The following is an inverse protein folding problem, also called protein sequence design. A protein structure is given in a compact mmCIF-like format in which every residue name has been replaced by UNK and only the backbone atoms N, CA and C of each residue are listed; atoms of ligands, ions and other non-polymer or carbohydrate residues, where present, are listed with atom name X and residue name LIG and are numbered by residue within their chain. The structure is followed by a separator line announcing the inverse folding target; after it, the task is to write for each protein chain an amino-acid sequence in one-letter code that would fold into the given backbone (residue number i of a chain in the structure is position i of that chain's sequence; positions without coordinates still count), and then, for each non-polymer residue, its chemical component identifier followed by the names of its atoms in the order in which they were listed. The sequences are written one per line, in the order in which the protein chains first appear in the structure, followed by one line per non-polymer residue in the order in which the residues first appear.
data_IF_611711752582
#
_entry.id   IF_611711752582
#
_cell.length_a   1.000
_cell.length_b   1.000
_cell.length_c   1.000
_cell.angle_alpha   90.00
_cell.angle_beta   90.00
_cell.angle_gamma   90.00
#
_symmetry.space_group_name_H-M   'P 1'
#
loop_
_entity.id
_entity.type
_entity.pdbx_description
1 polymer ?
#
# COMPACT_ATOMS: atom_id res chain seq x y z
N UNK A 1 28.06 -3.51 -3.82
CA UNK A 1 27.50 -4.70 -2.84
C UNK A 1 25.97 -4.96 -3.14
N UNK A 2 25.37 -3.39 -2.77
CA UNK A 2 23.66 -3.69 -2.37
C UNK A 2 23.34 -3.57 -3.64
N UNK A 3 23.56 -3.02 -4.88
CA UNK A 3 23.52 -2.86 -6.16
C UNK A 3 23.34 -4.30 -7.01
N UNK A 4 24.25 -5.00 -6.54
CA UNK A 4 24.21 -6.71 -6.89
C UNK A 4 23.43 -7.32 -6.46
N UNK A 5 23.01 -7.15 -5.07
CA UNK A 5 22.00 -7.66 -4.05
C UNK A 5 20.62 -7.46 -4.78
N UNK A 6 20.77 -5.73 -5.00
CA UNK A 6 19.30 -5.83 -5.26
C UNK A 6 18.94 -6.45 -6.89
N UNK A 7 19.92 -6.23 -7.53
CA UNK A 7 19.74 -7.10 -8.69
C UNK A 7 19.00 -8.73 -8.90
N UNK A 8 19.91 -9.16 -7.72
CA UNK A 8 19.55 -10.28 -7.29
C UNK A 8 18.72 -10.84 -6.19
N UNK A 9 17.77 -9.95 -5.76
CA UNK A 9 16.98 -9.64 -5.04
C UNK A 9 15.32 -9.69 -6.12
N UNK A 10 15.25 -8.69 -7.16
CA UNK A 10 14.55 -8.49 -8.09
C UNK A 10 14.58 -9.96 -8.97
N UNK A 11 15.83 -11.14 -8.99
CA UNK A 11 15.76 -11.94 -10.41
C UNK A 11 14.94 -13.17 -9.20
N UNK A 12 14.84 -12.80 -7.98
CA UNK A 12 14.61 -14.12 -6.79
C UNK A 12 13.14 -13.84 -6.85
N UNK A 13 12.45 -12.65 -6.36
CA UNK A 13 11.54 -11.59 -6.59
C UNK A 13 10.57 -12.25 -7.70
N UNK A 14 10.89 -12.42 -8.70
CA UNK A 14 10.63 -12.54 -10.47
C UNK A 14 10.78 -14.42 -10.31
N UNK A 15 11.27 -15.15 -9.93
CA UNK A 15 11.36 -16.64 -9.65
C UNK A 15 10.79 -17.03 -8.55
N UNK A 16 10.25 -16.11 -7.75
CA UNK A 16 9.01 -16.55 -6.20
C UNK A 16 8.00 -17.13 -7.27
N UNK A 17 7.49 -15.85 -7.83
CA UNK A 17 6.43 -15.38 -8.88
C UNK A 17 6.24 -16.51 -9.67
N UNK A 18 7.40 -17.11 -10.51
CA UNK A 18 7.22 -17.93 -11.27
C UNK A 18 6.81 -19.27 -10.37
N UNK A 19 7.41 -19.55 -9.05
CA UNK A 19 6.81 -20.79 -8.53
C UNK A 19 5.78 -20.84 -8.43
N UNK A 20 5.36 -20.04 -7.92
CA UNK A 20 3.76 -19.84 -7.53
C UNK A 20 2.53 -19.67 -8.82
N UNK A 21 3.64 -19.81 -9.92
CA UNK A 21 1.97 -19.47 -11.26
C UNK A 21 1.45 -20.52 -11.41
N UNK A 22 0.15 -20.48 -11.35
CA UNK A 22 -0.84 -21.00 -12.27
C UNK A 22 -0.20 -22.10 -13.74
N UNK A 23 0.35 -21.69 -14.47
CA UNK A 23 0.98 -22.15 -15.88
C UNK A 23 1.79 -21.34 -16.44
N UNK A 24 2.94 -21.41 -15.87
CA UNK A 24 4.58 -20.44 -16.86
C UNK A 24 4.46 -20.41 -18.08
N UNK A 25 4.05 -21.69 -19.00
CA UNK A 25 3.93 -21.91 -20.21
C UNK A 25 2.73 -20.51 -20.87
N UNK A 26 2.01 -20.05 -19.88
CA UNK A 26 0.98 -18.75 -20.36
C UNK A 26 1.83 -17.55 -20.02
N UNK A 27 2.70 -17.53 -19.79
CA UNK A 27 3.31 -16.44 -19.35
C UNK A 27 3.83 -15.32 -20.01
N UNK A 28 3.02 -14.02 -20.40
CA UNK A 28 3.23 -13.22 -21.46
C UNK A 28 4.21 -12.73 -21.21
N UNK A 29 5.42 -12.59 -22.03
CA UNK A 29 6.77 -12.19 -21.93
C UNK A 29 6.14 -10.69 -22.57
N UNK A 30 5.83 -10.03 -23.54
CA UNK A 30 5.34 -8.49 -23.63
C UNK A 30 4.87 -7.64 -21.84
N UNK A 31 4.24 -8.71 -21.27
CA UNK A 31 3.11 -8.00 -20.24
C UNK A 31 4.09 -7.83 -19.23
N UNK A 32 4.81 -8.79 -18.96
CA UNK A 32 5.45 -8.91 -17.44
C UNK A 32 7.35 -8.08 -17.63
N UNK A 33 7.83 -8.44 -18.86
CA UNK A 33 8.90 -7.91 -19.01
C UNK A 33 8.73 -5.99 -19.12
N UNK A 34 7.48 -5.60 -19.72
CA UNK A 34 6.47 -4.10 -19.97
C UNK A 34 6.89 -4.00 -18.46
N UNK A 35 5.81 -4.83 -17.46
CA UNK A 35 5.81 -3.76 -16.45
C UNK A 35 6.30 -4.10 -15.22
N UNK A 36 7.53 -4.75 -15.63
CA UNK A 36 9.09 -4.67 -14.81
C UNK A 36 9.80 -3.50 -15.47
N UNK A 37 9.87 -3.45 -16.74
CA UNK A 37 10.51 -2.17 -16.84
C UNK A 37 9.62 -0.61 -16.80
N UNK A 38 8.52 -0.58 -16.53
CA UNK A 38 7.95 0.67 -16.40
C UNK A 38 7.97 0.66 -14.87
N UNK A 39 8.09 -0.28 -14.16
CA UNK A 39 8.02 0.08 -12.60
C UNK A 39 9.71 0.69 -12.19
N UNK A 40 10.65 -0.33 -12.83
CA UNK A 40 12.07 0.25 -12.63
C UNK A 40 12.03 1.57 -13.37
N UNK A 41 11.48 2.14 -14.60
CA UNK A 41 11.61 3.19 -14.99
C UNK A 41 10.75 4.16 -14.22
N UNK A 42 10.19 4.22 -13.37
CA UNK A 42 9.09 4.76 -12.80
C UNK A 42 9.97 5.28 -11.45
N UNK A 43 10.96 4.46 -10.78
CA UNK A 43 11.99 4.48 -9.97
C UNK A 43 13.39 4.96 -10.51
N UNK A 44 13.70 4.87 -11.84
CA UNK A 44 15.16 5.54 -12.23
C UNK A 44 14.34 7.27 -12.44
N UNK A 45 13.34 7.14 -12.34
CA UNK A 45 12.98 9.02 -12.67
C UNK A 45 12.74 9.46 -11.77
N UNK A 46 11.75 8.89 -10.41
CA UNK A 46 11.88 9.87 -9.42
C UNK A 46 12.95 9.74 -8.23
N UNK A 47 13.58 8.83 -8.27
CA UNK A 47 14.42 8.67 -7.69
C UNK A 47 16.13 8.53 -7.55
N UNK A 48 16.35 8.83 -8.95
CA UNK A 48 17.92 8.92 -9.58
C UNK A 48 17.52 10.45 -10.28
N UNK A 49 16.82 10.27 -11.27
CA UNK A 49 17.35 11.89 -12.53
C UNK A 49 17.01 12.36 -11.70
N UNK A 50 17.76 13.79 -12.02
CA UNK A 50 17.02 15.41 -11.18
C UNK A 50 16.03 15.72 -11.76
N UNK A 51 15.67 15.79 -12.91
CA UNK A 51 14.02 16.00 -13.38
C UNK A 51 12.95 15.58 -12.74
N UNK A 52 12.92 14.29 -12.54
CA UNK A 52 11.99 13.41 -12.28
C UNK A 52 11.62 13.46 -10.46
N UNK A 53 12.87 13.89 -9.64
CA UNK A 53 13.55 13.83 -8.67
C UNK A 53 12.64 15.56 -8.13
N UNK A 54 12.79 16.20 -9.00
CA UNK A 54 11.92 18.06 -9.03
C UNK A 54 10.59 17.55 -9.05
N UNK A 55 10.13 17.07 -9.70
CA UNK A 55 8.47 16.38 -10.32
C UNK A 55 8.19 15.93 -9.13
N UNK A 56 8.57 14.73 -8.72
CA UNK A 56 8.41 14.14 -7.22
C UNK A 56 8.29 15.04 -6.38
N UNK A 57 9.05 16.20 -5.86
CA UNK A 57 9.22 17.07 -4.86
C UNK A 57 7.89 17.90 -4.92
N UNK A 58 7.64 18.12 -6.00
CA UNK A 58 6.54 19.58 -7.02
C UNK A 58 5.01 18.35 -6.47
N UNK A 59 4.97 17.57 -6.16
CA UNK A 59 3.62 16.35 -6.09
C UNK A 59 3.73 16.32 -4.85
N UNK A 60 4.83 16.34 -3.83
CA UNK A 60 4.78 16.05 -2.70
C UNK A 60 4.60 17.30 -1.66
N UNK A 61 5.05 18.32 -2.10
CA UNK A 61 5.09 19.80 -1.99
C UNK A 61 3.27 20.31 -1.77
N UNK A 62 2.67 19.49 -2.83
CA UNK A 62 1.09 19.68 -3.11
C UNK A 62 0.56 19.15 -2.22
N UNK A 63 0.39 17.57 -2.11
CA UNK A 63 0.06 16.97 -1.15
C UNK A 63 0.45 16.95 0.42
N UNK A 64 1.21 17.76 0.93
CA UNK A 64 1.81 18.22 1.87
C UNK A 64 0.68 19.91 2.15
N UNK A 65 0.46 20.14 1.09
CA UNK A 65 -0.45 21.97 1.57
C UNK A 65 -1.71 21.03 1.73
N UNK A 66 -2.00 20.18 0.65
CA UNK A 66 -3.74 19.65 0.93
C UNK A 66 -3.52 19.32 2.25
N UNK A 67 -2.25 18.14 2.66
CA UNK A 67 -2.58 17.60 4.26
C UNK A 67 -2.49 18.81 5.37
N UNK A 68 -1.98 19.74 4.87
CA UNK A 68 -2.13 21.36 5.99
C UNK A 68 -3.48 22.11 5.87
N UNK A 69 -3.79 21.88 4.94
CA UNK A 69 -5.13 22.52 4.68
C UNK A 69 -6.46 21.72 5.55
N UNK A 70 -6.50 20.41 5.43
CA UNK A 70 -6.78 19.16 6.27
C UNK A 70 -6.75 19.41 7.65
N UNK A 71 -5.46 20.06 8.22
CA UNK A 71 -5.32 20.41 9.43
C UNK A 71 -5.85 21.38 9.90
N UNK A 72 -6.70 22.30 9.41
CA UNK A 72 -7.42 22.89 9.71
C UNK A 72 -8.70 23.32 10.13
N UNK A 73 -9.07 21.99 9.58
CA UNK A 73 -10.22 21.20 10.04
C UNK A 73 -10.13 20.35 11.15
N UNK A 74 -8.81 19.77 11.27
CA UNK A 74 -9.37 19.27 12.61
C UNK A 74 -8.42 19.91 13.65
N UNK A 75 -7.98 21.34 13.37
CA UNK A 75 -7.75 22.28 14.36
C UNK A 75 -9.45 22.89 14.55
N UNK A 76 -9.57 22.78 14.19
CA UNK A 76 -11.15 23.62 14.35
C UNK A 76 -12.15 22.68 15.04
N UNK A 77 -11.79 21.31 14.98
CA UNK A 77 -12.41 20.31 15.64
C UNK A 77 -12.44 19.70 17.15
N UNK A 78 -10.98 19.97 17.40
CA UNK A 78 -10.55 19.18 18.40
C UNK A 78 -9.41 20.61 19.17
N UNK A 79 -9.39 21.61 18.42
CA UNK A 79 -8.87 22.97 19.55
C UNK A 79 -7.09 22.55 19.78
N UNK A 80 -7.19 22.79 21.39
CA UNK A 80 -5.56 22.73 21.77
C UNK A 80 -5.21 21.14 22.01
N UNK A 81 -6.47 20.06 21.47
CA UNK A 81 -5.61 18.87 21.83
C UNK A 81 -4.67 18.66 20.18
N UNK A 82 -4.46 19.09 19.48
CA UNK A 82 -3.66 19.03 18.30
C UNK A 82 -2.70 20.42 18.23
N UNK A 83 -2.48 20.86 19.17
CA UNK A 83 -1.70 21.99 19.03
C UNK A 83 -0.52 21.71 19.45
N UNK A 84 0.44 22.19 19.44
CA UNK A 84 2.06 21.73 19.74
C UNK A 84 2.38 22.12 21.65
N UNK A 85 1.23 22.66 22.45
CA UNK A 85 1.04 22.94 23.78
C UNK A 85 0.78 21.40 24.28
N UNK A 86 0.60 20.78 23.10
CA UNK A 86 0.52 18.76 23.56
C UNK A 86 1.89 18.58 23.67
N UNK A 87 2.56 18.93 22.86
CA UNK A 87 4.07 18.64 23.11
C UNK A 87 5.16 18.84 24.01
N UNK A 88 4.62 20.20 24.74
CA UNK A 88 5.10 20.60 25.75
C UNK A 88 4.87 19.93 27.43
N UNK A 89 2.88 19.83 27.25
CA UNK A 89 2.62 18.64 28.26
C UNK A 89 3.13 17.30 28.88
N UNK A 90 2.95 16.98 27.45
CA UNK A 90 3.02 15.31 27.29
C UNK A 90 4.35 15.06 26.46
N UNK A 91 5.05 15.88 26.32
CA UNK A 91 6.30 15.36 25.49
C UNK A 91 6.00 14.43 24.16
N UNK A 92 6.91 13.51 23.99
CA UNK A 92 6.55 12.38 22.51
C UNK A 92 4.88 11.78 22.88
N UNK A 93 4.46 11.86 23.94
CA UNK A 93 2.95 11.51 24.41
C UNK A 93 2.07 12.65 23.51
N UNK A 94 2.29 13.78 23.06
CA UNK A 94 1.67 14.78 22.79
C UNK A 94 1.23 15.04 21.31
N UNK A 95 1.74 13.24 20.83
CA UNK A 95 1.13 13.39 19.44
C UNK A 95 -0.41 12.34 19.28
N UNK A 96 -1.10 12.81 19.86
CA UNK A 96 -2.83 11.66 20.24
C UNK A 96 -2.77 11.46 18.56
N UNK A 97 -2.41 9.87 18.11
CA UNK A 97 -2.56 9.67 17.08
C UNK A 97 -4.19 9.27 16.40
N UNK A 98 -5.06 9.07 17.36
CA UNK A 98 -6.29 9.13 17.11
C UNK A 98 -7.16 10.76 16.61
N UNK A 99 -6.64 11.77 16.77
CA UNK A 99 -6.69 13.09 16.60
C UNK A 99 -5.95 13.97 15.41
N UNK A 100 -4.81 13.35 15.48
CA UNK A 100 -4.30 13.78 14.14
C UNK A 100 -4.10 12.69 12.67
N UNK A 101 -4.17 11.47 12.80
CA UNK A 101 -4.03 10.53 11.85
C UNK A 101 -5.78 9.93 11.17
N UNK A 102 -6.48 9.86 12.61
CA UNK A 102 -7.96 9.49 11.71
C UNK A 102 -8.38 10.52 11.16
N UNK A 103 -8.95 11.70 11.49
CA UNK A 103 -9.35 12.63 10.73
C UNK A 103 -8.84 13.17 9.47
N UNK A 104 -7.77 12.90 9.01
CA UNK A 104 -7.22 12.90 7.66
C UNK A 104 -7.79 12.22 6.72
N UNK A 105 -8.13 10.85 7.46
CA UNK A 105 -8.80 9.98 6.54
C UNK A 105 -9.81 10.61 5.79
N UNK A 106 -10.73 11.03 6.69
CA UNK A 106 -12.02 11.98 6.77
C UNK A 106 -11.83 12.67 5.27
N UNK A 107 -11.00 13.74 6.01
CA UNK A 107 -10.85 14.96 4.73
C UNK A 107 -10.40 14.14 3.37
N UNK A 108 -9.69 13.53 3.35
CA UNK A 108 -8.49 12.95 2.09
C UNK A 108 -10.00 12.28 1.22
N UNK A 109 -10.91 11.48 1.87
CA UNK A 109 -11.73 10.34 1.45
C UNK A 109 -13.07 11.97 0.41
N UNK A 110 -13.46 12.87 1.60
CA UNK A 110 -14.19 13.83 1.25
C UNK A 110 -13.44 14.35 -0.27
N UNK A 111 -12.17 14.71 -0.03
CA UNK A 111 -11.47 15.56 -1.35
C UNK A 111 -11.35 14.56 -2.36
N UNK A 112 -11.11 13.06 -2.21
CA UNK A 112 -11.40 12.43 -3.91
C UNK A 112 -12.44 12.21 -4.33
N UNK A 113 -13.93 12.05 -3.57
CA UNK A 113 -15.16 12.15 -3.58
C UNK A 113 -15.30 13.38 -4.81
N UNK A 114 -15.21 14.28 -3.99
CA UNK A 114 -15.03 15.58 -4.75
C UNK A 114 -14.41 15.55 -6.48
N UNK A 115 -13.49 15.03 -6.17
CA UNK A 115 -12.49 14.73 -7.72
C UNK A 115 -12.84 13.90 -8.47
N UNK A 116 -13.47 12.71 -7.79
CA UNK A 116 -14.34 11.87 -9.07
C UNK A 116 -15.70 13.02 -9.52
N UNK A 117 -16.30 13.16 -8.86
CA UNK A 117 -17.77 13.68 -9.20
C UNK A 117 -17.50 14.85 -9.92
N UNK A 118 -16.51 15.58 -10.07
CA UNK A 118 -16.02 16.62 -11.49
C UNK A 118 -15.12 16.24 -12.33
N UNK A 119 -14.98 14.68 -12.84
CA UNK A 119 -14.01 14.09 -13.79
C UNK A 119 -12.68 14.22 -13.43
N UNK A 120 -11.90 14.56 -12.67
CA UNK A 120 -10.64 14.96 -12.96
C UNK A 120 -10.09 13.43 -12.64
N UNK A 121 -10.61 12.47 -11.32
CA UNK A 121 -9.96 11.47 -11.58
C UNK A 121 -10.51 10.51 -12.81
N UNK A 122 -11.35 10.25 -13.04
CA UNK A 122 -11.40 9.72 -14.40
C UNK A 122 -10.80 10.00 -15.22
N UNK A 123 -10.24 11.57 -15.91
CA UNK A 123 -9.19 11.99 -16.62
C UNK A 123 -7.97 11.51 -16.40
N UNK A 124 -7.26 11.00 -15.26
CA UNK A 124 -5.84 10.82 -14.67
C UNK A 124 -6.14 9.82 -14.68
N UNK A 125 -6.67 8.71 -14.35
CA UNK A 125 -7.00 7.37 -14.68
C UNK A 125 -7.22 6.84 -15.72
N UNK A 126 -8.40 7.14 -16.79
CA UNK A 126 -8.23 7.11 -18.45
C UNK A 126 -6.74 7.51 -18.92
N UNK A 127 -5.92 8.24 -18.92
CA UNK A 127 -4.84 8.38 -19.78
C UNK A 127 -3.89 7.08 -19.07
N UNK A 128 -3.06 7.03 -17.71
CA UNK A 128 -2.29 6.38 -17.20
C UNK A 128 -2.43 4.76 -17.56
N UNK A 129 -3.83 4.43 -17.15
CA UNK A 129 -4.47 3.28 -17.54
C UNK A 129 -4.51 2.88 -19.21
N UNK A 130 -4.87 3.79 -19.80
CA UNK A 130 -4.79 3.77 -21.50
C UNK A 130 -3.03 3.46 -21.92
N UNK A 131 -2.27 4.58 -21.12
CA UNK A 131 -0.77 3.90 -21.87
C UNK A 131 -0.09 2.76 -21.16
N UNK A 132 -0.71 2.36 -19.88
CA UNK A 132 -0.25 0.99 -19.10
C UNK A 132 -1.07 0.27 -20.39
N UNK A 133 -2.00 0.41 -20.84
CA UNK A 133 -2.83 -1.11 -21.44
C UNK A 133 -2.13 -1.24 -22.90
N UNK A 134 -1.93 -0.22 -23.29
CA UNK A 134 -1.02 0.23 -24.76
C UNK A 134 0.76 -0.39 -24.75
N UNK A 135 0.99 -0.52 -23.65
CA UNK A 135 2.96 -1.08 -23.43
C UNK A 135 2.24 -2.36 -22.99
N UNK A 136 1.84 -2.92 -22.01
CA UNK A 136 1.82 -4.36 -21.62
C UNK A 136 0.59 -5.48 -22.26
N UNK A 137 -0.60 -4.80 -23.10
CA UNK A 137 -1.61 -5.67 -24.19
C UNK A 137 -2.27 -6.21 -23.03
N UNK A 138 -3.12 -5.45 -21.35
CA UNK A 138 -3.26 -6.11 -20.28
C UNK A 138 -5.10 -5.32 -21.13
N UNK A 139 -6.00 -6.20 -20.51
CA UNK A 139 -7.79 -5.91 -20.71
C UNK A 139 -7.37 -4.07 -20.34
N UNK A 140 -8.52 -3.49 -20.94
CA UNK A 140 -8.86 -2.24 -20.22
C UNK A 140 -9.21 -2.08 -18.88
N UNK A 141 -10.05 -3.18 -18.31
CA UNK A 141 -10.63 -3.61 -17.13
C UNK A 141 -9.45 -2.96 -16.21
N UNK A 142 -8.52 -4.34 -16.28
CA UNK A 142 -7.85 -4.47 -15.35
C UNK A 142 -6.77 -3.11 -15.50
N UNK A 143 -6.21 -2.48 -16.47
CA UNK A 143 -5.47 -1.53 -16.67
C UNK A 143 -5.84 -0.33 -15.71
N UNK A 144 -7.18 0.00 -15.92
CA UNK A 144 -7.85 1.33 -15.69
C UNK A 144 -8.51 1.05 -14.16
N UNK A 145 -8.55 -0.50 -12.99
CA UNK A 145 -8.30 -0.52 -11.91
C UNK A 145 -7.05 -0.74 -11.07
N UNK A 146 -5.84 -1.23 -12.21
CA UNK A 146 -4.42 -0.59 -11.56
C UNK A 146 -4.44 0.85 -11.24
N UNK A 147 -4.47 1.53 -12.46
CA UNK A 147 -4.20 2.96 -12.11
C UNK A 147 -5.02 3.48 -11.34
N UNK A 148 -6.39 3.04 -11.08
CA UNK A 148 -7.25 4.07 -9.83
C UNK A 148 -6.57 3.73 -8.79
N UNK A 149 -6.01 2.16 -8.60
CA UNK A 149 -5.27 1.67 -6.85
C UNK A 149 -4.60 2.86 -6.60
N UNK A 150 -3.66 3.66 -7.69
CA UNK A 150 -2.48 4.69 -7.53
C UNK A 150 -3.31 5.78 -6.41
N UNK A 151 -4.64 5.86 -6.30
CA UNK A 151 -5.12 7.20 -5.44
C UNK A 151 -6.62 6.37 -4.84
N UNK A 152 -7.22 5.69 -5.35
CA UNK A 152 -8.16 4.87 -4.03
C UNK A 152 -7.68 3.41 -3.49
N UNK A 153 -8.52 2.93 -2.81
CA UNK A 153 -8.30 1.50 -1.75
C UNK A 153 -8.80 0.92 -2.67
N UNK A 154 -8.69 -0.71 -2.54
CA UNK A 154 -8.35 -1.40 -2.71
C UNK A 154 -10.17 -2.72 -3.06
N UNK A 155 -11.10 -1.55 -2.26
CA UNK A 155 -12.39 -1.63 -2.09
C UNK A 155 -13.03 -0.65 -3.32
N UNK A 156 -12.44 0.43 -3.70
CA UNK A 156 -12.93 1.97 -4.42
C UNK A 156 -12.39 1.66 -5.99
N UNK A 157 -11.33 1.27 -6.08
CA UNK A 157 -10.97 1.04 -7.43
C UNK A 157 -11.94 0.31 -8.07
N UNK A 158 -11.97 -0.92 -8.11
CA UNK A 158 -12.80 -1.62 -8.72
C UNK A 158 -14.42 -1.03 -8.88
N UNK A 159 -14.47 0.23 -8.25
CA UNK A 159 -16.02 0.80 -8.81
C UNK A 159 -15.53 1.27 -10.19
N UNK A 160 -14.71 1.87 -10.57
CA UNK A 160 -14.75 2.34 -11.94
C UNK A 160 -14.22 0.95 -12.85
N UNK A 161 -14.97 -0.12 -12.68
CA UNK A 161 -14.86 -1.32 -13.71
C UNK A 161 -16.03 -1.91 -12.84
N UNK A 162 -16.84 -1.27 -12.11
CA UNK A 162 -17.66 -2.29 -11.58
C UNK A 162 -18.66 -2.93 -12.73
N UNK A 163 -19.17 -2.73 -13.43
CA UNK A 163 -20.06 -2.97 -14.61
C UNK A 163 -19.51 -4.32 -15.30
N UNK A 164 -18.42 -4.68 -15.20
CA UNK A 164 -17.37 -5.80 -16.13
C UNK A 164 -16.73 -6.73 -14.69
N UNK A 165 -16.89 -6.57 -13.19
CA UNK A 165 -16.09 -7.64 -12.39
C UNK A 165 -16.91 -8.41 -12.48
N UNK A 166 -18.23 -8.97 -12.66
CA UNK A 166 -19.05 -10.20 -12.92
C UNK A 166 -18.89 -10.92 -14.44
N UNK A 167 -18.30 -10.48 -15.23
CA UNK A 167 -17.83 -11.26 -16.70
C UNK A 167 -16.01 -11.19 -16.62
N UNK A 168 -15.43 -10.48 -16.04
CA UNK A 168 -14.15 -10.54 -15.85
C UNK A 168 -13.54 -11.87 -16.32
N UNK A 169 -12.71 -12.51 -16.68
CA UNK A 169 -11.79 -13.48 -16.67
C UNK A 169 -11.30 -13.65 -15.20
N UNK A 170 -10.69 -15.18 -15.17
CA UNK A 170 -9.97 -15.28 -13.64
C UNK A 170 -8.58 -14.37 -13.21
N UNK A 171 -8.27 -14.08 -14.58
CA UNK A 171 -6.62 -13.25 -14.63
C UNK A 171 -7.09 -12.43 -14.64
N UNK A 172 -8.12 -11.23 -15.12
CA UNK A 172 -8.77 -9.89 -14.93
C UNK A 172 -9.05 -9.59 -13.63
N UNK A 173 -10.20 -10.62 -12.76
CA UNK A 173 -10.18 -10.49 -11.49
C UNK A 173 -9.27 -10.46 -10.20
N UNK A 174 -7.85 -11.44 -10.45
CA UNK A 174 -6.91 -11.36 -10.05
C UNK A 174 -6.03 -10.39 -9.84
N UNK A 175 -5.81 -9.97 -11.27
CA UNK A 175 -5.32 -8.60 -11.59
C UNK A 175 -6.05 -7.38 -10.66
N UNK A 176 -7.19 -7.35 -10.79
CA UNK A 176 -7.58 -6.23 -9.92
C UNK A 176 -7.26 -6.47 -8.34
N UNK A 177 -7.51 -7.47 -7.91
CA UNK A 177 -7.30 -8.02 -6.08
C UNK A 177 -5.88 -7.73 -6.58
N UNK A 178 -4.98 -7.90 -6.98
CA UNK A 178 -3.39 -8.04 -6.61
C UNK A 178 -2.79 -6.01 -7.00
N UNK A 179 -3.56 -5.51 -7.80
CA UNK A 179 -3.61 -3.79 -7.76
C UNK A 179 -3.91 -3.22 -6.51
N UNK A 180 -4.99 -3.86 -5.56
CA UNK A 180 -5.44 -3.21 -4.41
C UNK A 180 -4.90 -3.52 -3.01
N UNK A 181 -3.73 -4.26 -3.56
CA UNK A 181 -3.11 -5.28 -2.43
C UNK A 181 -1.64 -4.59 -2.25
N UNK A 182 -1.60 -4.22 -3.68
CA UNK A 182 -0.07 -3.75 -4.37
C UNK A 182 -0.28 -2.64 -3.79
N UNK A 183 -0.77 -1.70 -3.68
CA UNK A 183 -1.06 -0.52 -3.54
C UNK A 183 -1.42 -0.06 -1.66
N UNK A 184 -1.49 1.75 -1.74
CA UNK A 184 -2.74 2.09 -0.46
C UNK A 184 -3.37 2.88 -0.90
N UNK A 185 -4.68 3.35 -0.10
CA UNK A 185 -4.98 4.39 -0.73
C UNK A 185 -4.49 5.87 -0.43
N UNK A 186 -4.95 6.92 -1.05
CA UNK A 186 -4.53 8.41 -1.03
C UNK A 186 -4.92 8.51 0.53
N UNK A 187 -6.42 8.23 1.25
CA UNK A 187 -7.20 8.92 2.50
C UNK A 187 -5.99 8.47 3.49
N UNK A 188 -4.98 7.26 3.49
CA UNK A 188 -4.13 6.00 4.32
C UNK A 188 -2.51 6.82 4.23
N UNK A 189 -2.09 7.49 2.91
CA UNK A 189 -1.22 7.59 2.71
C UNK A 189 -0.79 8.77 3.93
N UNK A 190 -1.53 9.89 3.41
CA UNK A 190 -1.47 11.40 4.35
C UNK A 190 -1.46 10.74 6.00
N UNK A 191 -2.13 9.80 6.56
CA UNK A 191 -1.70 9.12 7.55
C UNK A 191 -0.69 8.58 8.12
N UNK A 192 -0.05 7.93 7.26
CA UNK A 192 1.51 7.19 7.11
C UNK A 192 2.11 8.23 6.95
N UNK A 193 2.20 9.34 6.19
CA UNK A 193 3.07 10.97 6.27
C UNK A 193 3.15 11.09 8.03
N UNK A 194 1.76 10.98 8.29
CA UNK A 194 1.55 12.34 9.86
C UNK A 194 2.48 10.84 10.82
N UNK A 195 2.68 10.10 10.73
CA UNK A 195 3.13 8.59 11.66
C UNK A 195 4.75 8.96 11.25
N UNK A 196 5.21 10.27 10.28
CA UNK A 196 6.85 10.24 10.17
C UNK A 196 7.33 9.40 8.69
N UNK A 197 6.63 8.84 7.87
CA UNK A 197 6.87 8.27 6.60
C UNK A 197 7.27 9.19 5.73
N UNK A 198 8.66 8.97 5.02
CA UNK A 198 8.91 10.28 3.65
C UNK A 198 7.63 10.25 2.90
N UNK A 199 6.86 11.42 2.51
CA UNK A 199 5.82 11.29 1.71
C UNK A 199 6.43 11.15 0.19
N UNK A 200 7.36 11.71 -0.01
CA UNK A 200 8.03 11.12 -1.51
C UNK A 200 8.18 9.91 -2.03
N UNK A 201 8.65 9.01 -0.78
CA UNK A 201 8.49 7.41 -0.88
C UNK A 201 7.56 7.13 -1.04
N UNK A 202 6.40 7.62 0.08
CA UNK A 202 4.77 6.91 -0.39
C UNK A 202 4.42 7.37 -2.04
N UNK A 203 4.45 8.53 -2.39
CA UNK A 203 3.76 8.83 -3.70
C UNK A 203 4.69 7.66 -4.38
N UNK A 204 6.00 7.61 -4.61
CA UNK A 204 7.03 6.69 -5.41
C UNK A 204 6.50 5.31 -5.20
N UNK A 205 6.09 5.10 -4.22
CA UNK A 205 6.01 3.68 -3.95
C UNK A 205 4.04 3.21 -4.48
N UNK A 206 3.24 4.50 -4.06
CA UNK A 206 1.96 4.44 -5.09
C UNK A 206 1.88 4.30 -6.41
N UNK A 207 2.75 5.27 -6.99
CA UNK A 207 2.92 4.97 -8.70
C UNK A 207 3.62 3.78 -9.31
N UNK A 208 4.45 3.38 -8.30
CA UNK A 208 5.21 1.92 -8.67
C UNK A 208 4.14 0.65 -8.92
N UNK A 209 3.31 0.26 -7.78
CA UNK A 209 2.35 -0.11 -6.90
C UNK A 209 1.54 -1.09 -8.82
N UNK A 210 1.06 0.09 -9.59
CA UNK A 210 0.20 -0.02 -10.50
C UNK A 210 0.60 -1.45 -11.67
N UNK A 211 1.91 -1.04 -11.60
CA UNK A 211 2.91 -1.37 -13.05
C UNK A 211 3.25 -2.75 -12.05
N UNK A 212 3.85 -3.00 -10.85
CA UNK A 212 4.30 -3.93 -9.64
C UNK A 212 2.63 -4.80 -9.81
N UNK A 213 2.01 -4.23 -9.41
CA UNK A 213 0.40 -5.04 -8.98
C UNK A 213 0.12 -6.24 -10.47
N UNK A 214 0.41 -5.63 -11.47
CA UNK A 214 0.41 -6.26 -12.72
C UNK A 214 1.13 -7.38 -13.36
N UNK A 215 2.69 -6.74 -13.15
CA UNK A 215 3.66 -7.63 -12.95
C UNK A 215 3.94 -8.91 -12.55
N UNK A 216 3.12 -9.35 -11.12
CA UNK A 216 2.99 -10.43 -10.62
C UNK A 216 1.73 -10.88 -10.53
N UNK A 217 0.59 -10.00 -10.94
CA UNK A 217 -0.76 -10.58 -11.27
C UNK A 217 -0.44 -11.74 -12.39
N UNK A 218 0.43 -11.21 -13.61
CA UNK A 218 0.38 -11.75 -15.04
C UNK A 218 1.43 -12.58 -14.68
N UNK A 219 2.15 -12.97 -14.06
CA UNK A 219 3.14 -14.12 -13.83
C UNK A 219 1.99 -14.97 -12.97
N UNK A 220 1.83 -14.80 -11.56
CA UNK A 220 1.29 -15.72 -10.98
C UNK A 220 0.26 -16.16 -11.57
N UNK A 221 -0.74 -15.98 -11.97
CA UNK A 221 -2.10 -16.20 -12.97
C UNK A 221 -2.30 -15.65 -14.40
N UNK A 222 -1.50 -15.98 -14.86
CA UNK A 222 -1.55 -15.28 -16.73
C UNK A 222 -2.95 -15.75 -17.50
N UNK A 223 -3.05 -14.65 -18.08
CA UNK A 223 -4.38 -14.77 -18.99
C UNK A 223 -4.23 -16.35 -19.83
N UNK A 224 -5.45 -16.73 -19.74
CA UNK A 224 -5.62 -18.04 -20.43
C UNK A 224 -6.85 -18.20 -21.29
N UNK A 225 -7.94 -16.79 -20.81
CA UNK A 225 -9.18 -16.61 -22.04
C UNK A 225 -9.21 -15.72 -22.65
N UNK A 226 -10.32 -15.37 -23.02
CA UNK A 226 -10.53 -14.03 -23.92
C UNK A 226 -10.86 -13.13 -23.14
N UNK A 227 -10.02 -12.09 -22.57
CA UNK A 227 -10.98 -10.60 -22.01
C UNK A 227 -12.39 -10.20 -22.40
N UNK A 228 -13.04 -10.03 -21.94
CA UNK A 228 -14.49 -9.20 -22.76
C UNK A 228 -14.32 -7.66 -22.34
N UNK A 229 -13.47 -7.45 -23.56
CA UNK A 229 -13.27 -6.19 -23.81
C UNK A 229 -14.06 -5.07 -24.87
N UNK A 230 -15.44 -5.40 -24.85
CA UNK A 230 -15.92 -4.25 -25.66
C UNK A 230 -17.04 -2.99 -24.73
N UNK A 231 -16.55 -2.04 -24.95
CA UNK A 231 -16.91 -1.37 -24.23
C UNK A 231 -18.66 -0.90 -24.45
N UNK A 232 -19.04 -1.37 -23.47
CA UNK A 232 -20.48 -1.04 -22.42
C UNK A 232 -20.94 0.33 -22.00
N UNK A 233 -20.72 1.84 -23.35
CA UNK A 233 -20.89 2.59 -22.71
C UNK A 233 -22.34 3.11 -21.67
N UNK A 234 -23.09 2.14 -21.67
CA UNK A 234 -24.44 2.21 -20.91
C UNK A 234 -24.31 1.84 -19.45
N UNK A 235 -23.80 1.14 -19.20
CA UNK A 235 -23.49 0.52 -18.02
C UNK A 235 -22.98 1.92 -16.75
N UNK A 236 -22.12 2.89 -16.93
CA UNK A 236 -21.76 3.96 -16.16
C UNK A 236 -22.84 5.27 -16.10
N UNK A 237 -23.72 5.26 -17.11
CA UNK A 237 -24.59 6.22 -17.35
C UNK A 237 -25.81 6.19 -15.70
N UNK A 238 -26.20 5.14 -15.01
CA UNK A 238 -27.29 5.13 -14.88
C UNK A 238 -26.60 4.21 -13.18
N UNK A 239 -25.78 4.69 -12.44
CA UNK A 239 -25.57 4.40 -11.27
C UNK A 239 -26.23 5.24 -9.78
N UNK A 240 -27.65 4.56 -9.71
CA UNK A 240 -28.67 5.42 -8.83
C UNK A 240 -27.93 5.98 -7.84
N UNK A 241 -26.69 5.19 -7.19
CA UNK A 241 -26.24 5.99 -6.00
C UNK A 241 -25.57 7.47 -6.42
N UNK A 242 -25.37 7.89 -7.55
CA UNK A 242 -24.37 8.77 -7.83
C UNK A 242 -24.83 10.53 -7.35
N UNK A 243 -23.93 10.94 -6.60
CA UNK A 243 -24.30 11.99 -6.12
C UNK A 243 -25.05 13.29 -7.20
N UNK A 244 -25.72 14.04 -6.26
CA UNK A 244 -26.66 15.21 -7.03
C UNK A 244 -25.80 16.39 -7.16
N UNK A 245 -24.87 16.58 -6.34
CA UNK A 245 -23.87 17.96 -6.47
C UNK A 245 -23.11 17.88 -5.75
N UNK A 246 -21.64 18.21 -6.31
CA UNK A 246 -20.52 18.50 -5.57
C UNK A 246 -20.28 18.40 -3.97
N UNK A 247 -21.17 18.97 -3.55
CA UNK A 247 -21.32 18.73 -1.95
C UNK A 247 -21.92 17.88 -1.69
N UNK A 248 -22.81 17.23 -2.11
CA UNK A 248 -23.21 15.57 -1.95
C UNK A 248 -22.06 14.67 -2.06
N UNK A 249 -21.43 14.82 -3.08
CA UNK A 249 -20.47 14.18 -2.85
C UNK A 249 -19.54 14.36 -2.04
N UNK A 250 -18.92 15.42 -1.57
CA UNK A 250 -18.10 15.55 -0.43
C UNK A 250 -18.68 15.19 0.90
N UNK A 251 -19.76 15.35 1.03
CA UNK A 251 -21.03 14.70 2.60
C UNK A 251 -20.57 13.65 1.91
N UNK A 252 -20.79 12.73 0.98
CA UNK A 252 -21.24 11.31 1.05
C UNK A 252 -19.51 10.51 1.58
N UNK A 253 -18.63 11.51 0.82
CA UNK A 253 -17.28 11.23 0.67
C UNK A 253 -16.48 11.10 2.32
N UNK A 254 -16.25 12.29 2.88
CA UNK A 254 -16.76 12.36 4.47
C UNK A 254 -17.30 11.46 5.22
N UNK A 255 -18.76 10.73 5.16
CA UNK A 255 -19.66 9.88 5.76
C UNK A 255 -18.43 8.23 5.55
N UNK A 256 -18.08 8.38 4.12
CA UNK A 256 -17.00 6.95 4.13
C UNK A 256 -15.81 6.48 4.43
N UNK A 257 -15.36 8.25 4.45
CA UNK A 257 -14.15 8.18 5.11
C UNK A 257 -14.08 8.17 6.70
N UNK A 258 -15.28 8.03 6.85
CA UNK A 258 -15.20 8.34 8.82
C UNK A 258 -15.43 7.07 9.14
N UNK A 259 -16.19 6.45 8.35
CA UNK A 259 -16.27 4.78 8.89
C UNK A 259 -15.18 4.01 8.37
N UNK A 260 -14.35 4.53 7.16
CA UNK A 260 -12.61 3.60 7.68
C UNK A 260 -12.15 4.08 8.38
N UNK A 261 -12.10 5.75 8.91
CA UNK A 261 -11.18 6.15 10.29
C UNK A 261 -11.79 5.78 11.51
N UNK A 262 -12.89 5.48 11.75
CA UNK A 262 -13.25 4.28 12.71
C UNK A 262 -13.11 3.21 13.09
N UNK A 263 -13.25 2.21 11.77
CA UNK A 263 -12.26 0.93 11.50
C UNK A 263 -11.34 0.71 12.01
N UNK A 264 -10.32 1.63 10.63
CA UNK A 264 -8.97 1.92 11.61
C UNK A 264 -8.77 2.06 12.75
N UNK A 265 -9.23 2.98 13.52
CA UNK A 265 -8.93 2.86 14.83
C UNK A 265 -9.22 2.14 15.78
N UNK A 266 -10.28 1.52 15.56
CA UNK A 266 -10.50 -0.48 16.22
C UNK A 266 -9.98 -1.11 16.28
N UNK A 267 -9.27 -1.61 14.58
CA UNK A 267 -8.76 -2.18 14.36
C UNK A 267 -7.17 -2.15 15.15
N UNK A 268 -6.40 -0.83 15.20
CA UNK A 268 -5.59 -0.97 15.75
C UNK A 268 -5.12 -0.86 17.37
N UNK A 269 -6.04 0.01 18.15
CA UNK A 269 -7.09 -0.55 19.45
C UNK A 269 -6.75 -2.21 19.29
N UNK A 270 -7.32 -2.88 18.63
CA UNK A 270 -7.52 -4.54 19.16
C UNK A 270 -6.67 -4.93 18.33
N UNK A 271 -5.53 -4.35 17.61
CA UNK A 271 -4.54 -5.31 17.63
C UNK A 271 -3.15 -4.74 18.17
N UNK A 272 -3.14 -4.13 18.77
CA UNK A 272 -1.92 -3.46 19.66
C UNK A 272 -2.19 -4.22 20.59
N UNK A 273 -3.13 -4.66 21.34
CA UNK A 273 -3.55 -4.74 22.63
C UNK A 273 -3.25 -6.34 22.41
N UNK A 274 -4.26 -7.20 21.32
CA UNK A 274 -3.68 -8.73 20.62
C UNK A 274 -2.23 -8.80 20.91
N UNK A 275 -1.15 -7.61 20.33
CA UNK A 275 0.02 -8.37 20.30
C UNK A 275 0.87 -8.14 21.46
N UNK A 276 0.14 -7.08 21.94
CA UNK A 276 0.77 -7.01 23.72
C UNK A 276 0.71 -8.50 24.33
N UNK A 277 -0.80 -9.07 24.13
CA UNK A 277 -1.28 -9.82 25.07
C UNK A 277 -0.16 -11.27 24.88
N UNK A 278 0.10 -11.52 23.24
CA UNK A 278 0.83 -12.53 22.77
C UNK A 278 2.15 -12.12 23.11
N UNK A 279 2.62 -10.94 23.19
CA UNK A 279 3.75 -11.15 23.88
C UNK A 279 4.07 -11.14 24.54
N UNK A 280 3.28 -11.06 26.03
CA UNK A 280 3.45 -11.73 27.23
C UNK A 280 3.11 -12.74 27.21
N UNK A 281 2.65 -13.64 26.64
CA UNK A 281 2.24 -14.91 26.68
C UNK A 281 3.94 -15.91 25.84
N UNK A 282 4.29 -15.06 24.87
CA UNK A 282 5.34 -15.72 24.50
C UNK A 282 6.61 -15.60 25.04
N UNK A 283 6.72 -14.28 26.10
CA UNK A 283 7.66 -14.03 27.08
C UNK A 283 7.87 -14.90 28.06
N UNK A 284 6.43 -15.60 28.80
CA UNK A 284 6.10 -16.49 29.61
C UNK A 284 6.62 -18.03 28.81
N UNK A 285 6.44 -18.58 27.73
CA UNK A 285 6.55 -19.15 27.11
C UNK A 285 8.62 -19.30 27.21
N UNK A 286 9.02 -18.34 26.79
CA UNK A 286 10.25 -17.88 26.79
C UNK A 286 10.86 -17.90 27.78
N UNK A 287 10.53 -17.60 28.90
CA UNK A 287 11.01 -17.70 30.34
C UNK A 287 11.28 -19.44 30.58
N UNK A 288 10.66 -20.33 30.08
CA UNK A 288 10.75 -21.65 30.24
C UNK A 288 11.92 -22.03 29.63
N UNK A 289 12.69 -21.56 29.02
CA UNK A 289 13.52 -21.73 28.00
C UNK A 289 14.65 -20.64 28.44
N UNK A 290 14.99 -20.12 29.47
CA UNK A 290 15.82 -18.90 29.61
C UNK A 290 15.96 -17.85 28.60
N UNK A 291 14.67 -17.45 27.82
CA UNK A 291 14.92 -16.58 27.07
C UNK A 291 13.43 -15.74 27.25
N UNK A 292 13.21 -14.96 28.51
CA UNK A 292 12.01 -14.22 28.74
C UNK A 292 11.74 -12.61 27.63
N UNK A 293 12.64 -12.68 26.77
CA UNK A 293 12.48 -11.70 25.67
C UNK A 293 11.71 -12.07 24.53
N UNK A 294 11.26 -13.31 24.29
CA UNK A 294 10.48 -13.51 22.89
C UNK A 294 9.41 -12.89 22.62
N UNK A 295 9.28 -12.65 21.63
CA UNK A 295 8.04 -11.47 20.94
C UNK A 295 7.58 -11.87 19.77
N UNK A 296 6.56 -11.78 19.70
CA UNK A 296 5.58 -11.88 18.02
C UNK A 296 7.07 -10.91 17.09
N UNK A 297 7.50 -9.65 17.51
CA UNK A 297 8.50 -9.34 17.10
C UNK A 297 10.11 -9.94 16.35
N UNK A 298 10.17 -10.67 17.93
CA UNK A 298 11.47 -11.00 17.51
C UNK A 298 11.00 -12.32 16.34
N UNK A 299 10.15 -12.79 16.33
CA UNK A 299 9.60 -14.80 15.86
C UNK A 299 9.56 -13.91 14.21
N UNK A 300 8.51 -12.66 13.54
CA UNK A 300 8.78 -12.36 12.37
C UNK A 300 10.09 -11.27 11.51
N UNK A 301 10.75 -11.01 12.80
CA UNK A 301 12.03 -10.44 12.47
C UNK A 301 13.20 -11.70 11.81
N UNK A 302 12.84 -12.27 12.52
CA UNK A 302 13.69 -13.84 12.16
C UNK A 302 13.39 -14.56 11.40
N UNK A 303 11.82 -14.63 10.80
CA UNK A 303 11.39 -15.74 9.72
C UNK A 303 11.90 -14.45 8.77
N UNK A 304 11.69 -13.32 8.63
CA UNK A 304 11.58 -12.49 7.44
C UNK A 304 12.70 -11.66 7.68
N UNK A 305 14.05 -11.80 8.00
CA UNK A 305 15.28 -11.44 7.95
C UNK A 305 15.81 -12.14 6.57
N UNK A 306 15.65 -13.38 6.20
CA UNK A 306 16.84 -13.25 4.69
C UNK A 306 15.45 -12.49 3.74
N UNK A 307 14.58 -12.28 3.10
CA UNK A 307 13.49 -11.83 2.90
C UNK A 307 14.11 -9.58 2.67
N UNK A 308 13.77 -9.61 3.94
CA UNK A 308 14.89 -8.23 3.93
C UNK A 308 15.96 -7.84 3.63
N UNK A 309 17.37 -8.98 3.62
CA UNK A 309 18.48 -9.29 3.15
C UNK A 309 18.68 -9.35 1.84
N UNK A 310 17.46 -10.02 1.50
CA UNK A 310 17.14 -10.46 -0.22
C UNK A 310 16.68 -8.70 -0.58
N UNK A 311 15.91 -7.95 -0.42
CA UNK A 311 15.71 -6.71 -1.18
C UNK A 311 16.84 -5.58 -0.50
N UNK A 312 17.69 -6.12 0.00
CA UNK A 312 19.24 -5.08 -0.19
C UNK A 312 19.12 -4.59 1.15
N UNK A 313 18.43 -4.74 2.42
CA UNK A 313 19.44 -4.29 3.46
C UNK A 313 20.13 -4.97 3.93
N UNK A 314 21.36 -4.26 4.69
CA UNK A 314 22.13 -4.93 5.18
C UNK A 314 21.75 -5.81 6.40
N UNK A 315 22.97 -6.94 6.68
CA UNK A 315 22.02 -8.25 7.70
C UNK A 315 22.01 -7.78 8.75
N UNK A 316 22.61 -7.03 9.56
CA UNK A 316 23.13 -6.22 10.65
C UNK A 316 21.78 -5.35 11.15
N UNK A 317 20.84 -4.99 10.33
CA UNK A 317 19.77 -4.24 10.29
C UNK A 317 18.16 -5.59 9.35
N UNK A 318 18.65 -6.74 9.23
CA UNK A 318 17.52 -7.20 8.65
C UNK A 318 16.55 -8.11 9.43
N UNK A 319 16.96 -8.04 10.84
CA UNK A 319 16.12 -8.50 11.84
C UNK A 319 15.02 -7.51 11.64
N UNK A 320 15.16 -5.97 12.25
CA UNK A 320 14.53 -5.34 12.46
C UNK A 320 13.52 -5.18 11.37
N UNK A 321 14.11 -4.69 10.12
CA UNK A 321 13.37 -4.77 8.84
C UNK A 321 12.34 -5.43 8.74
N UNK A 322 13.04 -7.09 8.92
CA UNK A 322 12.06 -8.57 8.70
C UNK A 322 10.82 -8.00 9.62
N UNK A 323 10.90 -7.80 10.94
CA UNK A 323 9.59 -7.65 11.66
C UNK A 323 8.71 -6.67 11.31
N UNK A 324 9.20 -5.42 10.71
CA UNK A 324 8.39 -4.96 9.93
C UNK A 324 7.50 -5.49 8.86
N UNK A 325 8.27 -5.82 8.07
CA UNK A 325 7.56 -6.72 6.89
C UNK A 325 6.74 -7.93 7.00
N UNK A 326 7.02 -8.61 8.23
CA UNK A 326 6.70 -9.62 8.72
C UNK A 326 5.14 -8.78 9.48
N UNK A 327 5.12 -8.21 10.24
CA UNK A 327 4.16 -7.27 10.71
C UNK A 327 3.18 -6.82 9.82
N UNK A 328 3.48 -6.37 8.82
CA UNK A 328 2.67 -5.88 7.46
C UNK A 328 1.45 -7.35 7.28
N UNK A 329 2.16 -8.23 6.69
CA UNK A 329 2.23 -9.65 5.78
C UNK A 329 0.76 -10.04 6.81
N UNK A 330 1.26 -9.87 8.14
CA UNK A 330 0.32 -10.75 9.04
C UNK A 330 -0.39 -10.04 9.63
N UNK A 331 -0.36 -8.90 10.15
CA UNK A 331 -1.18 -8.11 10.82
C UNK A 331 -1.81 -6.87 9.59
N UNK A 332 -0.89 -5.66 9.25
CA UNK A 332 -1.53 -4.69 8.91
C UNK A 332 -0.40 -4.15 8.66
N UNK A 333 -0.35 -2.84 7.32
CA UNK A 333 1.08 -2.21 7.40
C UNK A 333 0.96 -0.88 8.22
N UNK A 334 -1.10 -0.75 8.51
CA UNK A 334 -0.52 0.69 9.79
C UNK A 334 0.22 0.14 11.24
N UNK A 335 -0.11 -0.92 11.73
CA UNK A 335 1.06 -1.40 12.78
C UNK A 335 2.12 -1.31 12.70
N UNK A 336 2.49 -1.72 11.12
CA UNK A 336 3.41 -1.95 10.74
C UNK A 336 4.52 -0.43 10.93
N UNK A 337 3.42 0.49 10.32
CA UNK A 337 4.25 1.63 10.48
C UNK A 337 4.48 2.27 11.67
N UNK A 338 3.17 1.93 12.59
CA UNK A 338 3.31 2.46 13.89
C UNK A 338 4.49 2.28 14.71
N UNK A 339 5.09 1.05 14.54
CA UNK A 339 5.97 0.75 14.61
C UNK A 339 7.51 0.96 14.31
N UNK A 340 6.91 1.45 13.23
CA UNK A 340 8.84 1.81 12.71
C UNK A 340 8.94 3.38 12.59
N UNK A 341 7.46 4.58 12.89
CA UNK A 341 7.95 5.36 12.94
C UNK A 341 8.44 5.97 14.26
N UNK A 342 8.96 4.98 15.29
CA UNK A 342 9.75 5.00 16.27
C UNK A 342 10.84 5.24 16.06
N UNK A 343 11.42 4.54 14.54
CA UNK A 343 12.85 4.90 14.10
C UNK A 343 12.88 5.65 12.99
N UNK A 344 11.67 6.46 12.63
CA UNK A 344 11.76 7.52 11.96
C UNK A 344 12.43 8.41 12.40
N UNK A 345 12.16 8.51 13.97
CA UNK A 345 12.70 10.13 14.50
C UNK A 345 14.02 10.24 14.69
N UNK A 346 14.44 11.72 15.32
CA UNK A 346 16.30 11.75 15.35
C UNK A 346 16.61 10.85 16.19
N UNK A 347 18.10 10.50 15.78
CA UNK A 347 18.94 8.90 15.77
C UNK A 347 19.16 9.12 17.27
N UNK A 348 19.24 10.64 17.83
CA UNK A 348 19.58 10.63 19.48
C UNK A 348 18.42 10.25 20.33
N UNK A 349 17.07 9.91 19.53
CA UNK A 349 16.05 9.36 20.46
C UNK A 349 15.85 7.95 19.68
N UNK A 350 15.90 7.88 18.81
CA UNK A 350 15.88 6.65 18.97
C UNK A 350 16.98 5.40 19.68
N UNK A 351 18.41 6.11 19.62
CA UNK A 351 19.25 5.36 20.94
C UNK A 351 19.01 5.49 22.13
N UNK A 352 18.00 6.59 22.56
CA UNK A 352 17.78 6.91 23.59
C UNK A 352 16.94 5.85 24.21
N UNK A 353 15.80 5.59 23.47
CA UNK A 353 15.11 5.02 23.36
C UNK A 353 15.07 3.05 23.52
N UNK A 354 16.86 2.67 23.35
CA UNK A 354 17.19 1.50 22.90
C UNK A 354 16.73 1.12 21.97
N UNK A 355 16.37 1.46 21.04
CA UNK A 355 16.54 1.38 19.71
C UNK A 355 17.77 0.74 18.72
N UNK A 356 17.69 0.02 17.85
CA UNK A 356 18.62 0.57 16.76
C UNK A 356 18.43 1.66 15.45
N UNK A 357 19.49 2.40 15.52
CA UNK A 357 19.94 3.18 14.69
C UNK A 357 19.58 2.75 13.38
N UNK A 358 19.16 2.61 12.59
CA UNK A 358 18.96 1.98 11.11
C UNK A 358 19.30 3.26 10.08
N UNK A 359 20.14 2.72 8.98
CA UNK A 359 20.76 3.45 7.68
C UNK A 359 19.25 4.31 7.33
N UNK A 360 19.93 5.42 6.48
CA UNK A 360 19.08 6.33 5.23
C UNK A 360 18.08 5.12 4.45
N UNK A 361 19.21 4.37 3.92
CA UNK A 361 18.93 3.36 2.76
C UNK A 361 18.41 2.21 3.36
N UNK A 362 18.13 1.58 4.72
CA UNK A 362 16.89 0.54 4.82
C UNK A 362 15.63 1.37 5.32
N UNK A 363 15.92 2.65 5.88
CA UNK A 363 15.05 3.47 5.84
C UNK A 363 13.80 3.94 5.21
N UNK A 364 14.40 3.95 3.63
CA UNK A 364 13.42 3.93 2.43
C UNK A 364 13.28 2.40 1.96
N UNK A 365 13.95 1.19 2.05
CA UNK A 365 13.87 0.04 1.89
C UNK A 365 12.13 -0.17 2.72
N UNK A 366 12.17 0.08 3.64
CA UNK A 366 11.43 -0.14 4.83
C UNK A 366 10.20 0.42 4.14
N UNK A 367 10.42 2.05 3.98
CA UNK A 367 9.29 2.48 3.51
C UNK A 367 8.50 2.42 2.33
N UNK A 368 8.97 1.50 1.07
CA UNK A 368 8.38 1.09 -0.30
C UNK A 368 7.82 -0.59 0.38
N UNK A 369 8.77 -1.31 1.20
CA UNK A 369 8.06 -2.56 1.48
C UNK A 369 6.74 -2.95 2.02
N UNK A 370 6.63 -1.47 3.31
CA UNK A 370 5.54 -1.58 3.84
C UNK A 370 4.14 -0.54 2.90
N UNK A 371 4.53 -0.29 2.44
CA UNK A 371 3.65 0.43 1.35
C UNK A 371 2.85 0.19 0.52
N UNK A 372 1.41 -1.21 0.85
CA UNK A 372 0.96 -1.87 0.25
C UNK A 372 -0.02 -2.61 1.58
N UNK A 373 -1.09 -2.87 1.00
CA UNK A 373 -2.82 -3.67 1.43
C UNK A 373 -2.29 -4.84 1.72
N UNK A 374 -1.30 -5.55 1.26
CA UNK A 374 -1.16 -6.84 0.98
C UNK A 374 -1.03 -7.19 2.57
N UNK A 375 -1.75 -7.72 3.13
CA UNK A 375 -2.15 -8.78 4.43
C UNK A 375 -2.90 -9.67 4.17
N UNK A 376 -3.31 -10.67 5.36
CA UNK A 376 -3.94 -11.39 5.53
C UNK A 376 -5.47 -11.19 6.10
N UNK A 377 -5.60 -9.64 6.56
CA UNK A 377 -6.61 -9.24 6.97
C UNK A 377 -7.90 -8.32 5.78
N UNK A 378 -6.69 -7.94 4.50
CA UNK A 378 -7.28 -7.84 3.24
C UNK A 378 -8.20 -8.56 2.64
N UNK A 379 -7.84 -9.66 2.45
CA UNK A 379 -8.68 -11.15 1.80
C UNK A 379 -10.15 -10.92 2.40
N UNK A 380 -10.22 -10.50 3.63
CA UNK A 380 -11.27 -10.67 3.87
C UNK A 380 -12.40 -9.00 3.08
N UNK A 381 -11.82 -7.83 3.62
CA UNK A 381 -11.83 -6.58 2.70
C UNK A 381 -11.95 -7.02 1.35
N UNK A 382 -11.42 -7.78 0.60
CA UNK A 382 -11.85 -8.14 -0.81
C UNK A 382 -12.83 -8.76 -1.35
N UNK A 383 -13.30 -9.55 0.11
CA UNK A 383 -14.15 -10.82 -0.44
C UNK A 383 -15.41 -9.70 0.36
N UNK A 384 -16.03 -8.79 1.17
CA UNK A 384 -16.78 -8.05 1.22
C UNK A 384 -16.77 -6.98 0.08
N UNK A 385 -15.96 -6.50 -0.56
CA UNK A 385 -16.17 -5.06 -1.05
C UNK A 385 -16.41 -6.15 -2.68
N UNK A 386 -15.14 -6.59 -3.34
CA UNK A 386 -15.48 -6.79 -4.62
C UNK A 386 -16.38 -8.25 -4.46
N UNK A 387 -16.71 -8.70 -3.73
CA UNK A 387 -18.16 -9.91 -3.63
C UNK A 387 -19.43 -9.00 -3.15
N UNK A 388 -19.40 -8.29 -2.86
CA UNK A 388 -20.89 -6.87 -2.99
C UNK A 388 -21.01 -6.73 -4.03
N UNK A 389 -19.86 -6.25 -5.20
CA UNK A 389 -20.05 -5.60 -6.40
C UNK A 389 -20.03 -6.86 -7.34
N UNK A 390 -19.60 -8.09 -7.10
CA UNK A 390 -20.25 -9.40 -8.11
C UNK A 390 -20.37 -10.24 -7.21
N UNK A 391 -21.34 -10.56 -6.59
CA UNK A 391 -22.03 -11.70 -5.60
C UNK A 391 -21.53 -12.99 -6.20
N UNK A 392 -21.84 -12.96 -7.22
CA UNK A 392 -21.30 -14.63 -8.27
C UNK A 392 -19.80 -15.17 -8.52
N UNK A 393 -18.94 -14.17 -7.83
CA UNK A 393 -17.75 -14.33 -7.97
C UNK A 393 -16.87 -14.46 -6.67
N UNK A 394 -17.94 -14.46 -5.71
CA UNK A 394 -17.34 -13.95 -4.33
C UNK A 394 -16.46 -15.39 -3.79
N UNK A 395 -16.92 -16.54 -4.42
CA UNK A 395 -16.09 -17.67 -4.40
C UNK A 395 -14.69 -18.09 -5.01
N UNK A 396 -14.18 -17.54 -6.41
CA UNK A 396 -13.21 -17.00 -6.58
C UNK A 396 -12.25 -16.11 -6.00
N UNK A 397 -12.90 -14.50 -5.69
CA UNK A 397 -12.30 -13.88 -4.68
C UNK A 397 -11.40 -14.69 -3.45
N UNK A 398 -12.23 -15.44 -2.82
CA UNK A 398 -11.73 -16.03 -1.48
C UNK A 398 -10.56 -16.94 -2.09
N UNK A 399 -11.03 -17.98 -3.03
CA UNK A 399 -9.62 -19.13 -3.13
C UNK A 399 -8.48 -18.34 -4.16
N UNK A 400 -8.46 -16.50 -4.30
CA UNK A 400 -7.13 -16.52 -4.96
C UNK A 400 -6.70 -15.31 -3.95
N UNK A 401 -7.63 -15.04 -2.45
CA UNK A 401 -7.04 -14.69 -1.62
C UNK A 401 -5.72 -14.45 -1.54
N UNK A 402 -5.35 -16.15 -1.21
CA UNK A 402 -3.39 -16.10 -0.86
C UNK A 402 -2.83 -15.75 -2.12
N UNK A 403 -3.15 -15.85 -2.93
CA UNK A 403 -2.35 -15.81 -3.92
C UNK A 403 -2.17 -14.12 -4.40
N UNK A 404 -2.82 -13.61 -4.12
CA UNK A 404 -3.17 -12.04 -4.21
C UNK A 404 -2.51 -11.55 -3.32
N UNK A 405 -2.42 -11.69 -2.17
CA UNK A 405 -1.85 -11.68 -0.71
C UNK A 405 0.19 -11.53 -1.23
N UNK A 406 0.04 -12.67 -1.45
CA UNK A 406 1.81 -13.27 -1.97
C UNK A 406 1.78 -12.02 -3.30
N UNK A 407 1.21 -11.70 -4.69
CA UNK A 407 1.33 -11.20 -5.72
C UNK A 407 1.46 -9.62 -5.31
N UNK A 408 0.84 -8.78 -4.17
CA UNK A 408 0.81 -7.48 -3.56
C UNK A 408 1.96 -7.59 -2.67
N UNK A 409 2.61 -8.42 -1.96
CA UNK A 409 3.64 -8.32 -1.24
C UNK A 409 5.12 -8.27 -2.15
N UNK A 410 5.03 -9.59 -3.15
CA UNK A 410 6.26 -8.87 -4.01
C UNK A 410 6.37 -7.75 -5.03
N UNK A 411 4.86 -7.24 -5.31
CA UNK A 411 5.41 -6.11 -6.05
C UNK A 411 5.52 -5.19 -4.68
N UNK A 412 5.37 -4.88 -3.30
CA UNK A 412 5.79 -4.08 -2.55
C UNK A 412 7.64 -4.28 -2.41
N UNK A 413 7.83 -5.35 -2.72
CA UNK A 413 9.05 -5.74 -2.46
C UNK A 413 10.38 -5.30 -3.43
N UNK A 414 9.48 -5.54 -4.32
CA UNK A 414 10.04 -4.99 -6.07
C UNK A 414 10.38 -3.84 -5.95
N UNK A 415 9.07 -2.76 -5.64
CA UNK A 415 9.24 -1.20 -5.22
C UNK A 415 10.66 -0.90 -4.56
N UNK A 416 10.42 -1.93 -3.26
CA UNK A 416 11.25 -1.30 -2.06
C UNK A 416 13.21 -2.24 -2.82
N UNK A 417 13.01 -3.12 -3.23
CA UNK A 417 14.72 -3.27 -4.06
C UNK A 417 14.92 -2.28 -5.29
N UNK A 418 13.93 -2.05 -6.06
CA UNK A 418 13.90 -1.19 -6.75
C UNK A 418 14.55 0.50 -6.08
N UNK A 419 13.73 0.81 -5.21
CA UNK A 419 14.29 1.99 -4.31
C UNK A 419 15.76 2.17 -3.67
N UNK A 420 15.91 0.68 -3.41
CA UNK A 420 17.40 0.37 -2.85
C UNK A 420 18.87 0.21 -3.22
N UNK A 421 18.22 0.00 -5.08
CA UNK A 421 18.93 -0.22 -6.08
C UNK A 421 19.54 1.65 -6.26
N UNK A 422 17.99 2.31 -6.71
CA UNK A 422 18.80 3.35 -6.94
C UNK A 422 19.12 4.68 -6.12
N UNK A 423 19.03 4.50 -5.03
CA UNK A 423 19.28 5.18 -3.81
C UNK A 423 20.98 4.74 -3.24
N UNK A 424 21.14 3.73 -3.83
CA UNK A 424 22.76 3.07 -3.58
C UNK A 424 23.64 3.85 -4.88
N UNK A 425 22.70 4.62 -5.98
CA UNK A 425 23.66 5.18 -7.39
C UNK A 425 24.02 6.31 -7.22
#
# INVERSE_FOLDING_TARGET
MQILMGLVGMAVLVLLAVLLSSNRKAINLRTVIGAWCIQVGIGALVLYVPVGRKVLLAMTDGVASVIAYGNEGISFLFGGLVSDKMFEVFGGGGFIFALRVLPVIVFFSSLIAVLYYIGIMQLVIRILGGALRKVLGTSRTESLSATANIFVGQTEAPLVVRPYIATMTRSELFAVMCGGLASVAGSVLAGYAQMGVPLDYLIAASFMAAPGGLLFAKIILPETEKPHDAAQPEAMANDPDRPSNVLDAAAAGAASGMQLALNVGAMLLAFVALIALLNGILGGIGGWFDYPQLSLQLILGWVFSPLAWLIGVPWNEAMVAGSFIGQKVIINEFVAYLNFGEYLRADEVVHAAGLQVLSPHTKAIISFALCGFANLSSIAILIGGLGSMAPNRRHDVAQLGLKAVAAGTLSNLMSATIAGVFLAL
#
